data_IF_057700652749
#
_entry.id   IF_057700652749
#
_cell.length_a   1.000
_cell.length_b   1.000
_cell.length_c   1.000
_cell.angle_alpha   90.00
_cell.angle_beta   90.00
_cell.angle_gamma   90.00
#
_symmetry.space_group_name_H-M   'P 1'
#
loop_
_entity.id
_entity.type
_entity.pdbx_description
1 polymer ?
#
# COMPACT_ATOMS: atom_id res chain seq x y z
N UNK A 1 -7.79 -11.37 2.35
CA UNK A 1 -7.54 -10.65 1.29
C UNK A 1 -8.04 -10.43 0.16
N UNK A 2 -6.99 -9.05 -0.36
CA UNK A 2 -7.70 -8.05 -1.33
C UNK A 2 -8.34 -8.31 -2.57
N UNK A 3 -9.90 -8.20 -2.88
CA UNK A 3 -10.20 -8.86 -4.18
C UNK A 3 -9.55 -8.89 -5.29
N UNK A 4 -8.44 -8.05 -5.47
CA UNK A 4 -7.72 -7.92 -6.54
C UNK A 4 -6.40 -9.22 -6.56
N UNK A 5 -6.40 -9.88 -5.70
CA UNK A 5 -5.68 -10.96 -5.55
C UNK A 5 -7.12 -12.41 -5.27
N UNK A 6 -7.99 -12.48 -4.77
CA UNK A 6 -8.83 -13.45 -4.74
C UNK A 6 -9.41 -13.68 -6.34
N UNK A 7 -9.81 -12.68 -6.68
CA UNK A 7 -10.58 -13.00 -7.81
C UNK A 7 -9.75 -13.47 -9.26
N UNK A 8 -8.45 -13.03 -9.85
CA UNK A 8 -7.38 -13.91 -10.37
C UNK A 8 -7.05 -15.09 -9.44
N UNK A 9 -6.88 -15.09 -8.26
CA UNK A 9 -6.50 -16.21 -7.71
C UNK A 9 -7.33 -17.26 -7.91
N UNK A 10 -8.43 -17.56 -7.52
CA UNK A 10 -9.65 -18.46 -8.25
C UNK A 10 -9.75 -18.40 -10.21
N UNK A 11 -9.04 -18.44 -10.44
CA UNK A 11 -9.14 -18.47 -12.51
C UNK A 11 -7.90 -18.88 -12.80
N UNK A 12 -7.02 -18.66 -11.96
CA UNK A 12 -5.58 -19.61 -13.00
C UNK A 12 -5.27 -20.06 -11.59
N UNK A 13 -5.61 -20.19 -9.98
CA UNK A 13 -5.37 -21.58 -9.22
C UNK A 13 -6.18 -22.66 -9.45
N UNK A 14 -5.84 -23.62 -8.55
CA UNK A 14 -6.51 -25.06 -8.64
C UNK A 14 -7.93 -24.73 -8.82
N UNK A 15 -8.62 -23.53 -8.16
CA UNK A 15 -10.23 -23.70 -8.16
C UNK A 15 -10.52 -23.05 -9.50
N UNK A 16 -9.96 -22.83 -10.22
CA UNK A 16 -10.54 -22.28 -11.96
C UNK A 16 -11.33 -23.28 -12.38
N UNK A 17 -11.79 -24.25 -12.35
CA UNK A 17 -12.72 -25.23 -13.02
C UNK A 17 -14.32 -24.93 -12.37
N UNK A 18 -14.38 -24.06 -11.23
CA UNK A 18 -15.47 -23.91 -10.54
C UNK A 18 -15.58 -22.50 -9.88
N UNK A 19 -15.90 -22.01 -11.00
CA UNK A 19 -16.57 -20.64 -10.92
C UNK A 19 -17.74 -20.82 -10.04
N UNK A 20 -17.74 -20.20 -9.10
CA UNK A 20 -18.32 -19.81 -7.51
C UNK A 20 -19.66 -18.23 -8.28
N UNK A 21 -20.78 -18.51 -7.95
CA UNK A 21 -21.78 -17.27 -8.30
C UNK A 21 -21.17 -16.30 -7.07
N UNK A 22 -20.66 -16.59 -6.17
CA UNK A 22 -19.76 -15.46 -5.10
C UNK A 22 -19.00 -14.09 -6.18
N UNK A 23 -18.46 -14.86 -7.38
CA UNK A 23 -17.26 -14.10 -8.26
C UNK A 23 -18.23 -12.51 -9.25
N UNK A 24 -19.13 -12.94 -8.83
CA UNK A 24 -20.36 -11.71 -8.98
C UNK A 24 -20.82 -10.84 -8.37
N UNK A 25 -20.65 -11.20 -6.90
CA UNK A 25 -20.10 -10.43 -6.17
C UNK A 25 -19.14 -9.36 -6.34
N UNK A 26 -18.01 -9.72 -6.21
CA UNK A 26 -16.77 -9.26 -6.60
C UNK A 26 -17.19 -7.94 -7.61
N UNK A 27 -18.09 -7.91 -8.23
CA UNK A 27 -17.88 -6.67 -9.46
C UNK A 27 -18.37 -5.48 -8.28
N UNK A 28 -19.61 -5.64 -7.64
CA UNK A 28 -20.46 -4.61 -7.00
C UNK A 28 -19.20 -4.16 -5.78
N UNK A 29 -18.39 -4.98 -5.35
CA UNK A 29 -17.48 -4.99 -4.20
C UNK A 29 -15.93 -3.75 -4.92
N UNK A 30 -15.81 -4.07 -6.43
CA UNK A 30 -14.93 -3.38 -7.04
C UNK A 30 -15.31 -2.07 -7.53
N UNK A 31 -16.53 -1.67 -8.01
CA UNK A 31 -17.31 -0.90 -8.86
C UNK A 31 -17.27 0.29 -7.56
N UNK A 32 -17.87 -0.24 -6.18
CA UNK A 32 -18.31 0.89 -5.47
C UNK A 32 -16.83 1.95 -4.88
N UNK A 33 -15.87 1.13 -4.63
CA UNK A 33 -15.09 1.38 -4.33
C UNK A 33 -14.15 2.69 -5.38
N UNK A 34 -14.26 2.12 -6.59
CA UNK A 34 -13.36 2.95 -7.79
C UNK A 34 -14.82 4.34 -7.60
N UNK A 35 -15.81 4.10 -7.44
CA UNK A 35 -17.25 4.89 -7.80
C UNK A 35 -16.72 6.06 -6.57
N UNK A 36 -16.76 5.33 -5.18
CA UNK A 36 -16.51 6.32 -4.35
C UNK A 36 -14.59 7.17 -4.58
N UNK A 37 -14.20 6.50 -4.89
CA UNK A 37 -12.55 6.92 -5.30
C UNK A 37 -12.91 8.55 -6.13
N UNK A 38 -13.46 8.24 -7.11
CA UNK A 38 -14.01 9.10 -7.72
C UNK A 38 -14.84 9.81 -7.36
N UNK A 39 -15.74 10.36 -6.48
CA UNK A 39 -16.33 11.09 -4.98
C UNK A 39 -15.34 12.07 -4.75
N UNK A 40 -14.43 11.11 -4.19
CA UNK A 40 -13.56 11.88 -3.16
C UNK A 40 -12.81 12.77 -3.63
N UNK A 41 -12.28 12.45 -4.58
CA UNK A 41 -11.23 13.03 -5.47
C UNK A 41 -11.80 14.32 -6.44
N UNK A 42 -12.58 14.47 -6.31
CA UNK A 42 -13.90 15.61 -7.40
C UNK A 42 -14.30 16.67 -6.33
N UNK A 43 -13.84 16.46 -4.90
CA UNK A 43 -14.12 17.44 -4.04
C UNK A 43 -12.90 18.44 -3.89
N UNK A 44 -13.22 19.71 -3.70
CA UNK A 44 -12.25 20.50 -3.84
C UNK A 44 -11.35 20.42 -2.40
N UNK A 45 -10.12 20.45 -2.79
CA UNK A 45 -9.21 20.58 -1.36
C UNK A 45 -9.54 21.72 -0.51
N UNK A 46 -9.74 21.37 0.83
CA UNK A 46 -9.30 22.55 1.99
C UNK A 46 -8.20 23.34 1.29
N UNK A 47 -8.24 24.80 1.23
CA UNK A 47 -7.48 25.52 1.31
C UNK A 47 -6.70 25.66 2.60
N UNK A 48 -5.78 25.05 3.01
CA UNK A 48 -4.81 25.11 4.34
C UNK A 48 -4.45 26.44 4.37
N UNK A 49 -4.87 27.74 5.75
CA UNK A 49 -4.29 28.77 5.43
C UNK A 49 -3.02 28.64 5.89
N UNK A 50 -2.06 28.10 4.85
CA UNK A 50 -0.49 28.36 5.92
C UNK A 50 0.14 29.53 5.60
N UNK A 51 0.92 30.09 6.15
CA UNK A 51 1.89 31.56 6.33
C UNK A 51 3.15 30.94 5.25
N UNK A 52 2.88 31.82 4.08
CA UNK A 52 3.77 31.57 2.57
C UNK A 52 5.26 31.45 2.90
N UNK A 53 5.30 32.37 3.93
CA UNK A 53 7.04 32.01 4.46
C UNK A 53 7.53 30.60 4.99
N UNK A 54 6.58 30.19 5.84
CA UNK A 54 6.90 28.82 6.59
C UNK A 54 6.63 27.19 5.28
N UNK A 55 5.93 27.93 4.52
CA UNK A 55 6.19 26.98 3.41
C UNK A 55 7.13 26.67 2.42
N UNK A 56 7.34 28.01 2.04
CA UNK A 56 9.12 28.36 1.43
C UNK A 56 10.47 27.61 2.14
N UNK A 57 10.42 28.08 3.32
CA UNK A 57 11.44 27.88 4.15
C UNK A 57 11.31 26.23 4.30
N UNK A 58 10.27 25.74 4.64
CA UNK A 58 10.21 24.52 4.41
C UNK A 58 10.88 24.02 2.80
N UNK A 59 10.19 24.19 1.92
CA UNK A 59 10.50 23.26 0.41
C UNK A 59 11.95 23.96 0.00
N UNK A 60 12.46 25.05 0.59
CA UNK A 60 13.77 25.30 0.17
C UNK A 60 14.92 24.42 0.89
N UNK A 61 14.31 23.52 1.96
CA UNK A 61 15.49 22.68 2.38
C UNK A 61 15.64 21.21 1.47
N UNK A 62 16.76 20.89 1.47
CA UNK A 62 17.83 20.16 0.73
C UNK A 62 16.78 18.47 1.10
N UNK A 63 16.86 17.70 0.55
CA UNK A 63 16.78 16.42 1.15
C UNK A 63 17.23 15.62 2.36
N UNK A 64 18.28 16.05 2.29
CA UNK A 64 19.71 15.97 3.53
C UNK A 64 19.30 16.30 4.61
N UNK A 65 18.84 17.62 4.75
CA UNK A 65 18.24 18.48 5.87
C UNK A 65 17.13 18.05 6.52
N UNK A 66 16.28 16.99 5.69
CA UNK A 66 15.22 16.11 6.67
C UNK A 66 15.51 14.77 6.74
N UNK A 67 15.71 14.38 7.91
CA UNK A 67 16.33 13.01 8.14
C UNK A 67 15.10 11.93 7.95
N UNK A 68 14.00 12.84 8.26
CA UNK A 68 12.92 11.67 8.47
C UNK A 68 12.41 11.32 7.04
N UNK A 69 12.25 12.24 6.21
CA UNK A 69 12.32 12.00 4.91
C UNK A 69 13.33 11.37 3.79
N UNK A 70 14.47 11.38 3.96
CA UNK A 70 15.52 10.73 3.61
C UNK A 70 15.54 9.25 4.14
N UNK A 71 15.24 8.69 5.19
CA UNK A 71 14.63 7.41 5.93
C UNK A 71 13.80 6.83 4.88
N UNK A 72 12.64 7.56 5.17
CA UNK A 72 11.48 6.85 4.38
C UNK A 72 11.48 6.84 2.94
N UNK A 73 13.11 7.61 2.13
CA UNK A 73 13.56 6.98 0.79
C UNK A 73 14.43 6.22 0.65
N UNK A 74 15.18 5.88 1.52
CA UNK A 74 16.26 4.61 1.78
C UNK A 74 14.82 3.54 1.68
N UNK A 75 14.03 3.59 2.61
CA UNK A 75 13.20 2.22 2.91
C UNK A 75 12.41 2.48 1.48
N UNK A 76 11.68 3.12 0.71
CA UNK A 76 10.95 2.97 -0.37
C UNK A 76 11.67 2.41 -1.62
N UNK A 77 13.52 2.75 -1.35
CA UNK A 77 13.97 2.14 -2.36
C UNK A 77 14.25 0.52 -1.75
N UNK A 78 14.54 0.35 -0.54
CA UNK A 78 14.50 -1.06 -0.51
C UNK A 78 13.10 -2.15 -0.68
N UNK A 79 12.01 -1.54 -0.26
CA UNK A 79 10.57 -1.91 -0.26
C UNK A 79 10.51 -2.35 -1.64
N UNK A 80 10.84 -1.22 -2.77
CA UNK A 80 10.56 -1.42 -4.13
C UNK A 80 11.33 -2.31 -4.70
N UNK A 81 13.15 -2.58 -4.80
CA UNK A 81 13.79 -3.80 -4.41
C UNK A 81 13.27 -5.13 -4.25
N UNK A 82 12.90 -5.12 -3.10
CA UNK A 82 12.09 -6.65 -2.29
C UNK A 82 10.30 -6.82 -3.10
N UNK A 83 10.23 -5.92 -3.58
CA UNK A 83 9.00 -5.83 -4.50
C UNK A 83 9.07 -6.53 -5.63
N UNK A 84 10.09 -6.23 -6.20
CA UNK A 84 10.51 -6.27 -7.48
C UNK A 84 10.99 -7.61 -7.45
N UNK A 85 12.13 -8.15 -6.48
CA UNK A 85 12.84 -9.44 -6.10
C UNK A 85 11.31 -10.49 -6.23
N UNK A 86 10.26 -10.44 -5.39
CA UNK A 86 9.15 -11.26 -5.25
C UNK A 86 8.33 -11.51 -6.22
N UNK A 87 8.25 -9.91 -7.15
CA UNK A 87 7.65 -9.98 -8.10
C UNK A 87 8.58 -10.72 -9.63
N UNK A 88 9.49 -10.86 -9.39
CA UNK A 88 10.49 -11.71 -10.34
C UNK A 88 10.56 -13.62 -9.68
N UNK A 89 10.10 -13.63 -8.35
CA UNK A 89 10.14 -15.45 -7.96
C UNK A 89 8.90 -15.40 -8.59
N UNK A 90 7.80 -14.88 -8.56
CA UNK A 90 6.11 -14.54 -8.83
C UNK A 90 6.09 -15.11 -10.62
N UNK A 91 7.03 -14.44 -11.55
CA UNK A 91 7.15 -15.00 -12.57
C UNK A 91 8.30 -16.17 -13.21
N UNK A 92 8.79 -16.73 -11.89
CA UNK A 92 9.29 -18.04 -11.96
C UNK A 92 10.45 -17.56 -12.57
N UNK A 93 11.29 -16.74 -11.97
CA UNK A 93 12.65 -16.21 -12.82
C UNK A 93 13.28 -17.50 -12.03
N UNK A 94 14.80 -17.79 -13.40
CA UNK A 94 15.64 -18.90 -12.72
C UNK A 94 16.77 -18.93 -11.81
N UNK A 95 16.47 -17.48 -11.63
CA UNK A 95 18.00 -17.47 -10.73
C UNK A 95 18.27 -17.92 -9.40
N UNK A 96 19.88 -18.37 -8.82
CA UNK A 96 19.78 -19.17 -8.37
C UNK A 96 19.38 -18.10 -6.53
N UNK A 97 19.47 -17.06 -6.11
CA UNK A 97 18.92 -16.28 -5.07
C UNK A 97 17.55 -16.45 -5.21
N UNK A 98 16.25 -16.58 -6.86
CA UNK A 98 15.61 -16.35 -6.21
C UNK A 98 14.91 -17.76 -5.63
N UNK A 99 15.34 -19.11 -5.93
CA UNK A 99 15.36 -19.98 -6.17
C UNK A 99 15.68 -20.77 -4.65
N UNK A 100 16.44 -20.58 -4.26
CA UNK A 100 17.02 -20.31 -2.56
C UNK A 100 16.00 -19.62 -1.23
N UNK A 101 15.99 -18.36 -1.70
CA UNK A 101 14.61 -17.51 -0.91
C UNK A 101 12.91 -18.43 -0.89
N UNK A 102 12.79 -18.82 -2.21
CA UNK A 102 11.71 -19.62 -2.50
C UNK A 102 11.30 -20.41 -1.74
N UNK A 103 12.74 -22.12 -1.94
CA UNK A 103 12.94 -22.72 -0.66
C UNK A 103 12.93 -22.59 0.93
N UNK A 104 13.60 -21.70 1.01
CA UNK A 104 14.12 -21.33 2.35
C UNK A 104 13.61 -20.46 3.76
N UNK A 105 12.55 -19.32 2.34
CA UNK A 105 11.97 -18.08 3.18
C UNK A 105 10.53 -18.19 2.91
N UNK A 106 9.90 -18.54 1.58
CA UNK A 106 8.78 -18.43 0.95
C UNK A 106 8.43 -19.83 -0.18
N UNK A 107 8.73 -20.90 0.97
CA UNK A 107 7.75 -21.91 0.14
C UNK A 107 6.55 -21.68 -0.41
N UNK A 108 5.60 -21.07 0.32
CA UNK A 108 4.49 -20.85 -0.19
C UNK A 108 3.81 -20.26 -1.41
N UNK A 109 5.10 -19.51 -2.09
CA UNK A 109 4.95 -19.12 -3.25
C UNK A 109 4.57 -20.07 -4.33
N UNK A 110 5.58 -21.64 -3.57
CA UNK A 110 4.83 -22.66 -4.55
C UNK A 110 3.97 -23.16 -4.23
N UNK A 111 2.74 -22.85 -4.01
CA UNK A 111 1.06 -23.44 -3.74
C UNK A 111 0.18 -23.25 -4.75
N UNK A 112 -0.31 -24.61 -5.37
CA UNK A 112 -1.08 -24.82 -6.19
C UNK A 112 -2.28 -24.10 -6.70
N UNK A 113 -2.63 -22.93 -5.30
CA UNK A 113 -3.65 -22.28 -5.36
C UNK A 113 -3.43 -20.82 -5.96
N UNK A 114 -2.36 -20.82 -6.24
CA UNK A 114 -1.75 -19.36 -6.90
C UNK A 114 -1.80 -17.98 -6.14
N UNK A 115 -2.53 -18.16 -5.52
CA UNK A 115 -3.05 -17.00 -4.40
C UNK A 115 -1.85 -15.71 -4.00
N UNK A 116 -0.85 -16.73 -3.61
CA UNK A 116 0.50 -16.00 -3.43
C UNK A 116 1.38 -15.30 -4.48
N UNK A 117 1.13 -16.04 -5.32
CA UNK A 117 2.15 -15.77 -6.73
C UNK A 117 1.38 -14.39 -7.23
N UNK A 118 -0.18 -14.75 -7.23
CA UNK A 118 -1.08 -12.98 -7.69
C UNK A 118 -0.73 -12.36 -6.55
N UNK A 119 -0.71 -12.26 -5.53
CA UNK A 119 -0.46 -11.33 -4.89
C UNK A 119 0.97 -10.52 -4.69
N UNK A 120 2.21 -11.23 -5.18
CA UNK A 120 3.62 -10.51 -5.65
C UNK A 120 3.47 -10.15 -6.74
N UNK A 121 2.58 -10.38 -7.86
CA UNK A 121 2.79 -9.91 -8.82
C UNK A 121 1.74 -8.38 -8.82
N UNK A 122 0.63 -8.77 -8.02
CA UNK A 122 -0.07 -7.85 -7.47
C UNK A 122 0.65 -6.28 -7.38
N UNK A 123 1.61 -6.91 -5.82
CA UNK A 123 2.78 -5.98 -5.42
C UNK A 123 3.41 -5.61 -6.49
N UNK A 124 3.97 -6.44 -7.30
CA UNK A 124 4.88 -5.60 -8.71
C UNK A 124 4.21 -4.92 -9.55
N UNK A 125 3.03 -4.82 -10.00
CA UNK A 125 2.12 -4.20 -10.98
C UNK A 125 1.41 -2.95 -10.21
N UNK A 126 1.47 -2.74 -9.12
CA UNK A 126 0.56 -1.70 -7.89
C UNK A 126 1.52 -1.20 -7.49
N UNK A 127 2.20 -2.01 -6.67
CA UNK A 127 3.05 -1.42 -5.09
C UNK A 127 4.21 -0.74 -5.92
N UNK A 128 4.52 -1.19 -6.92
CA UNK A 128 6.27 -0.80 -7.46
C UNK A 128 5.78 1.02 -8.00
N UNK A 129 4.58 1.07 -9.06
CA UNK A 129 4.33 2.48 -9.85
C UNK A 129 4.04 3.14 -8.70
N UNK A 130 3.39 3.08 -7.69
CA UNK A 130 3.52 3.70 -6.14
C UNK A 130 4.55 3.90 -5.03
N UNK A 131 5.63 2.92 -4.96
CA UNK A 131 6.83 3.43 -4.44
C UNK A 131 7.64 4.52 -5.38
N UNK A 132 7.24 4.27 -6.53
CA UNK A 132 7.73 5.54 -7.79
C UNK A 132 7.57 6.43 -7.48
N UNK A 133 6.33 6.63 -7.78
CA UNK A 133 5.33 8.31 -7.26
C UNK A 133 5.24 8.92 -6.33
N UNK A 134 5.70 7.43 -4.73
CA UNK A 134 5.64 8.27 -3.72
C UNK A 134 7.31 8.85 -3.40
N UNK A 135 8.19 8.49 -4.26
CA UNK A 135 9.66 8.37 -4.33
C UNK A 135 9.72 10.32 -4.70
N UNK A 136 9.15 10.30 -5.85
CA UNK A 136 9.29 11.50 -6.40
C UNK A 136 8.64 12.50 -5.54
N UNK A 137 7.44 11.99 -4.89
CA UNK A 137 6.38 13.32 -4.06
C UNK A 137 6.96 13.50 -2.56
N UNK A 138 8.47 12.87 -2.42
CA UNK A 138 9.13 13.39 -1.17
C UNK A 138 10.40 13.79 -1.68
N UNK A 139 10.82 14.31 -2.65
CA UNK A 139 12.17 14.72 -3.46
C UNK A 139 11.86 16.12 -3.91
N UNK A 140 10.14 15.94 -4.44
CA UNK A 140 9.51 17.39 -5.16
C UNK A 140 8.26 17.79 -4.61
N UNK A 141 8.57 19.13 -4.01
CA UNK A 141 8.24 19.66 -3.82
C UNK A 141 6.67 20.31 -4.16
N UNK A 142 5.10 20.82 -3.33
CA UNK A 142 4.30 21.00 -3.68
C UNK A 142 3.48 19.85 -4.21
N UNK A 143 3.77 18.34 -4.22
CA UNK A 143 2.78 17.62 -4.42
C UNK A 143 1.70 17.08 -3.98
N UNK A 144 0.29 17.63 -3.96
CA UNK A 144 -0.56 18.04 -2.93
C UNK A 144 -1.59 16.93 -3.54
N UNK A 145 -1.46 15.90 -4.11
CA UNK A 145 -1.87 14.37 -4.51
C UNK A 145 -1.14 13.64 -3.66
N UNK A 146 -0.15 14.08 -3.26
CA UNK A 146 0.43 12.73 -2.26
C UNK A 146 -0.32 12.12 -1.05
N UNK A 147 -0.80 13.28 -0.23
CA UNK A 147 -0.90 12.82 0.93
C UNK A 147 -2.60 11.56 1.10
N UNK A 148 -3.29 12.35 -0.06
CA UNK A 148 -4.25 11.22 -0.72
C UNK A 148 -4.03 9.74 -0.96
N UNK A 149 -2.49 9.96 -2.10
CA UNK A 149 -2.59 8.25 -2.34
C UNK A 149 -1.71 7.84 -1.42
N UNK A 150 -1.30 8.06 -0.89
CA UNK A 150 -0.71 7.51 0.66
C UNK A 150 -1.04 6.99 1.36
N UNK A 151 -2.82 7.67 1.70
CA UNK A 151 -3.80 7.20 2.92
C UNK A 151 -4.69 5.61 2.00
N UNK A 152 -5.04 6.45 0.92
CA UNK A 152 -5.90 4.93 0.10
C UNK A 152 -4.54 3.92 0.09
N UNK A 153 -3.50 4.37 -0.06
CA UNK A 153 -2.15 2.79 0.12
C UNK A 153 -1.85 2.78 1.16
N UNK A 154 -1.91 3.42 2.01
CA UNK A 154 -2.10 2.52 3.70
C UNK A 154 -2.80 2.11 4.32
N UNK A 155 -4.32 2.31 3.70
CA UNK A 155 -5.63 1.12 3.50
C UNK A 155 -5.54 0.91 5.03
N UNK A 156 -5.77 1.20 6.37
CA UNK A 156 -5.39 1.41 7.65
C UNK A 156 -5.51 2.41 8.93
N UNK A 157 -4.71 3.42 8.36
CA UNK A 157 -4.64 5.06 9.59
C UNK A 157 -6.08 5.66 9.34
N UNK A 158 -6.81 5.36 8.49
CA UNK A 158 -7.97 6.36 8.28
C UNK A 158 -9.20 5.85 9.67
N UNK A 159 -9.14 4.27 10.20
CA UNK A 159 -10.03 4.32 11.17
C UNK A 159 -9.74 4.65 12.55
N UNK A 160 -8.32 4.90 13.03
CA UNK A 160 -7.94 5.43 14.47
C UNK A 160 -7.66 6.43 14.24
N UNK A 161 -7.84 7.60 13.26
CA UNK A 161 -7.77 8.70 13.06
C UNK A 161 -8.96 9.01 12.90
N UNK A 162 -10.06 9.03 12.55
CA UNK A 162 -11.63 9.04 12.94
C UNK A 162 -11.93 9.92 14.59
N UNK A 163 -11.17 9.21 15.22
CA UNK A 163 -11.28 9.76 16.40
C UNK A 163 -10.52 10.69 16.97
N UNK A 164 -9.49 11.18 16.35
CA UNK A 164 -8.53 12.29 16.35
C UNK A 164 -9.10 13.35 15.30
N UNK A 165 -9.63 13.33 14.26
CA UNK A 165 -10.91 13.96 13.46
C UNK A 165 -11.58 14.64 14.51
N UNK A 166 -12.14 14.31 15.69
CA UNK A 166 -13.08 14.23 16.32
C UNK A 166 -12.69 15.45 17.12
N UNK A 167 -11.64 15.80 17.55
CA UNK A 167 -10.55 16.27 18.67
C UNK A 167 -10.21 18.06 17.84
N UNK A 168 -10.13 17.89 16.59
CA UNK A 168 -9.86 18.81 16.05
C UNK A 168 -11.33 20.13 15.45
N UNK A 169 -12.54 19.63 15.92
CA UNK A 169 -13.53 20.68 15.86
C UNK A 169 -13.91 20.81 14.57
N UNK A 170 -13.70 19.33 13.24
CA UNK A 170 -14.08 19.81 12.01
C UNK A 170 -15.71 18.50 11.83
N UNK A 171 -16.80 19.28 11.24
CA UNK A 171 -17.81 18.41 11.67
C UNK A 171 -18.01 17.07 10.63
N UNK A 172 -17.89 15.90 10.82
CA UNK A 172 -17.82 14.56 10.30
C UNK A 172 -18.94 14.24 9.48
N UNK A 173 -18.74 14.08 8.02
CA UNK A 173 -19.84 13.81 7.67
C UNK A 173 -19.53 12.37 7.82
N UNK A 174 -20.82 11.66 8.13
CA UNK A 174 -21.05 10.42 8.55
C UNK A 174 -20.99 9.47 7.09
N UNK A 175 -20.90 9.82 6.20
CA UNK A 175 -20.74 9.14 4.92
C UNK A 175 -19.56 8.74 4.50
N UNK A 176 -18.58 9.62 5.19
CA UNK A 176 -16.82 9.54 4.51
C UNK A 176 -16.25 8.32 5.40
N UNK A 177 -16.81 7.92 6.68
CA UNK A 177 -16.07 7.58 7.24
C UNK A 177 -16.39 5.74 6.95
N UNK A 178 -18.18 6.00 6.00
CA UNK A 178 -18.65 4.73 5.53
C UNK A 178 -18.03 4.71 4.60
N UNK A 179 -17.63 5.21 3.32
CA UNK A 179 -17.11 5.31 2.49
C UNK A 179 -15.31 4.90 2.18
N UNK A 180 -14.85 5.37 3.59
CA UNK A 180 -13.21 5.17 3.43
C UNK A 180 -13.41 3.21 3.74
N UNK A 181 -14.05 2.59 4.82
CA UNK A 181 -14.69 1.48 4.73
C UNK A 181 -14.73 0.55 3.43
N UNK A 182 -15.00 1.06 2.19
CA UNK A 182 -15.25 0.50 1.43
C UNK A 182 -14.02 0.94 0.26
N UNK A 183 -13.53 1.37 0.34
CA UNK A 183 -11.71 1.79 -0.06
C UNK A 183 -10.93 0.43 0.67
N UNK A 184 -10.91 0.82 1.55
CA UNK A 184 -10.80 -0.01 2.47
C UNK A 184 -9.86 -1.77 2.29
N UNK A 185 -11.40 -2.49 1.31
CA UNK A 185 -11.20 -3.91 1.21
C UNK A 185 -10.62 -4.44 -0.19
N UNK A 186 -10.70 -3.26 -0.57
CA UNK A 186 -9.95 -3.59 -2.58
C UNK A 186 -8.63 -3.30 -2.56
N UNK A 187 -8.01 -2.33 -1.84
CA UNK A 187 -6.10 -2.08 -2.53
C UNK A 187 -5.87 -2.06 -1.33
N UNK A 188 -6.03 -2.64 0.28
CA UNK A 188 -5.13 -2.27 1.15
C UNK A 188 -3.61 -3.31 1.03
N UNK A 189 -2.59 -2.84 0.77
CA UNK A 189 -1.27 -4.03 0.64
C UNK A 189 -1.15 -4.40 2.63
N UNK A 190 -1.76 -3.65 3.37
CA UNK A 190 -1.81 -4.45 4.80
C UNK A 190 -2.62 -5.85 4.99
N UNK A 191 -3.60 -5.65 4.56
CA UNK A 191 -4.84 -6.69 4.16
C UNK A 191 -4.14 -8.01 3.62
N UNK A 192 -3.41 -7.62 2.87
CA UNK A 192 -2.88 -8.08 1.56
C UNK A 192 -2.45 -9.28 2.24
N UNK A 193 -1.08 -8.35 3.27
CA UNK A 193 0.55 -8.88 3.61
C UNK A 193 -0.21 -9.59 4.87
N UNK A 194 -1.06 -9.34 5.88
CA UNK A 194 -1.62 -9.73 6.99
C UNK A 194 -2.03 -11.57 6.38
N UNK A 195 -3.13 -11.28 5.11
CA UNK A 195 -3.47 -12.61 5.05
C UNK A 195 -2.28 -13.78 4.11
N UNK A 196 -1.43 -13.20 3.75
CA UNK A 196 0.34 -13.90 3.30
C UNK A 196 0.63 -14.63 3.96
N UNK A 197 1.10 -13.80 5.48
CA UNK A 197 1.64 -14.33 6.52
C UNK A 197 1.07 -15.51 7.24
N UNK A 198 -0.65 -14.65 7.49
CA UNK A 198 -1.55 -15.91 8.37
C UNK A 198 -1.63 -17.06 7.39
N UNK A 199 -1.38 -17.17 6.04
CA UNK A 199 -1.67 -18.42 5.38
C UNK A 199 -0.17 -19.10 5.43
N UNK A 200 0.70 -18.23 5.38
CA UNK A 200 2.25 -19.31 5.47
C UNK A 200 2.75 -20.06 6.41
N UNK A 201 2.14 -18.85 7.50
CA UNK A 201 2.17 -20.09 8.86
C UNK A 201 1.07 -20.88 9.81
N UNK A 202 -0.33 -21.22 8.76
CA UNK A 202 -1.67 -21.81 9.10
C UNK A 202 -1.09 -23.24 9.33
N UNK A 203 -1.75 -24.00 10.56
CA UNK A 203 -1.45 -25.44 10.31
C UNK A 203 -2.62 -26.07 9.19
N UNK A 204 -2.91 -25.44 8.50
CA UNK A 204 -3.74 -25.99 7.31
C UNK A 204 -3.45 -25.94 6.12
N UNK A 205 -2.86 -24.78 5.94
CA UNK A 205 -1.21 -24.93 4.71
C UNK A 205 -0.43 -26.32 4.69
N UNK A 206 -0.16 -26.69 3.64
CA UNK A 206 0.16 -28.08 3.48
C UNK A 206 1.97 -27.56 3.98
N UNK A 207 2.35 -28.84 4.65
CA UNK A 207 3.60 -28.80 5.73
C UNK A 207 4.79 -28.17 4.68
N UNK A 208 5.00 -28.67 3.36
CA UNK A 208 6.01 -28.53 2.86
C UNK A 208 6.19 -26.76 1.51
N UNK A 209 4.48 -26.31 2.13
CA UNK A 209 4.41 -24.86 1.74
C UNK A 209 4.41 -23.99 3.32
N UNK A 210 4.88 -24.37 3.99
CA UNK A 210 4.84 -23.50 5.10
C UNK A 210 6.00 -22.68 5.41
N UNK A 211 6.39 -21.81 6.53
CA UNK A 211 7.80 -20.99 6.86
C UNK A 211 8.49 -21.81 7.67
N UNK A 212 9.54 -22.39 7.49
CA UNK A 212 10.43 -23.50 8.04
C UNK A 212 10.90 -22.58 9.39
N UNK A 213 11.32 -22.98 10.29
CA UNK A 213 10.82 -22.75 12.03
C UNK A 213 12.24 -21.79 11.71
N UNK A 214 13.47 -22.06 11.13
CA UNK A 214 14.54 -21.13 11.34
C UNK A 214 14.42 -19.94 10.41
N UNK A 215 13.17 -19.74 9.61
CA UNK A 215 12.76 -18.50 8.87
C UNK A 215 11.93 -18.19 9.67
N UNK A 216 11.45 -18.29 10.44
CA UNK A 216 10.02 -17.49 10.46
C UNK A 216 10.38 -16.46 10.90
N UNK A 217 11.16 -16.48 11.52
CA UNK A 217 11.72 -15.10 12.43
C UNK A 217 11.69 -13.54 11.34
N UNK A 218 12.84 -14.32 10.74
CA UNK A 218 12.98 -13.12 9.27
C UNK A 218 12.02 -12.98 8.24
N UNK A 219 11.37 -13.92 8.04
CA UNK A 219 9.95 -13.95 7.40
C UNK A 219 8.54 -12.93 8.44
N UNK A 220 8.77 -13.37 9.45
CA UNK A 220 7.85 -11.88 9.85
C UNK A 220 8.13 -10.51 10.37
N UNK A 221 9.81 -10.51 10.58
CA UNK A 221 10.62 -8.94 10.62
C UNK A 221 9.95 -8.58 9.11
N UNK A 222 10.63 -9.39 7.84
CA UNK A 222 10.39 -8.46 6.87
C UNK A 222 9.20 -8.13 6.42
N UNK A 223 8.13 -9.21 6.60
CA UNK A 223 6.50 -8.85 6.09
C UNK A 223 6.19 -8.13 7.46
N UNK A 224 6.51 -7.60 8.07
CA UNK A 224 6.14 -6.61 8.64
C UNK A 224 6.51 -5.21 9.41
N UNK A 225 7.81 -5.33 8.56
CA UNK A 225 8.53 -4.14 8.48
C UNK A 225 7.89 -3.66 7.22
N UNK A 226 7.98 -4.60 5.86
CA UNK A 226 7.26 -3.52 4.38
C UNK A 226 5.51 -3.33 5.13
N UNK A 227 4.63 -4.05 5.96
CA UNK A 227 3.35 -3.76 6.11
C UNK A 227 3.90 -2.27 6.68
N UNK A 228 4.56 -1.90 7.52
CA UNK A 228 4.20 -0.69 8.28
C UNK A 228 4.73 0.39 7.54
N UNK A 229 5.80 0.23 6.67
CA UNK A 229 6.33 1.01 5.47
C UNK A 229 5.10 2.32 5.08
N UNK A 230 4.24 1.72 4.64
CA UNK A 230 2.85 2.53 3.92
C UNK A 230 2.57 3.79 5.13
N UNK A 231 2.21 2.93 6.20
CA UNK A 231 1.94 3.46 7.60
C UNK A 231 2.41 5.05 7.91
N UNK A 232 3.75 4.69 7.86
CA UNK A 232 4.75 5.82 8.43
C UNK A 232 5.14 6.75 7.28
N UNK A 233 4.45 6.50 6.21
CA UNK A 233 4.50 7.20 4.86
C UNK A 233 3.15 8.14 4.98
N UNK A 234 1.57 7.56 5.06
CA UNK A 234 0.93 8.15 5.34
C UNK A 234 0.96 9.04 6.71
N UNK A 235 1.46 8.81 7.57
CA UNK A 235 1.60 9.79 8.64
C UNK A 235 2.26 10.60 8.49
N UNK A 236 3.37 10.53 8.11
CA UNK A 236 4.38 12.00 7.69
C UNK A 236 3.69 13.11 6.99
N UNK A 237 2.70 12.32 5.83
CA UNK A 237 2.23 13.18 5.37
C UNK A 237 1.12 13.94 5.54
N UNK A 238 0.24 13.42 6.36
CA UNK A 238 -0.89 14.14 7.47
C UNK A 238 -0.31 14.93 8.57
N UNK A 239 0.69 14.38 9.38
CA UNK A 239 1.10 14.84 10.12
C UNK A 239 1.96 16.66 10.05
N UNK A 240 2.41 16.37 9.00
CA UNK A 240 3.71 17.60 8.15
C UNK A 240 3.52 17.91 7.13
N UNK A 241 2.27 18.34 6.80
CA UNK A 241 1.54 18.65 5.25
C UNK A 241 2.59 19.92 4.32
N UNK A 242 3.25 20.89 5.09
CA UNK A 242 3.86 22.07 4.37
C UNK A 242 4.58 22.04 3.39
N UNK A 243 5.47 20.48 2.99
CA UNK A 243 6.29 20.28 1.90
C UNK A 243 5.29 20.19 1.10
N UNK A 244 4.12 19.16 1.22
CA UNK A 244 3.22 19.08 0.03
C UNK A 244 2.14 19.82 -0.73
N UNK A 245 2.25 20.93 0.16
CA UNK A 245 1.00 22.16 -0.57
C UNK A 245 1.92 23.12 -1.38
N UNK A 246 0.99 22.57 -2.60
CA UNK A 246 0.93 24.05 -3.90
C UNK A 246 1.30 25.37 -3.62
N UNK A 247 2.07 26.41 -3.72
CA UNK A 247 1.82 27.59 -3.14
C UNK A 247 1.09 28.60 -4.29
N UNK A 248 0.44 29.89 -4.03
CA UNK A 248 -0.63 30.27 -5.32
C UNK A 248 0.16 30.69 -5.68
N UNK A 249 1.94 31.26 -5.83
CA UNK A 249 2.95 31.38 -7.21
C UNK A 249 3.04 30.09 -8.45
N UNK A 250 2.60 28.98 -7.60
CA UNK A 250 2.70 27.54 -9.07
C UNK A 250 1.41 27.76 -9.56
N UNK A 251 -0.44 28.05 -8.92
CA UNK A 251 -1.17 28.65 -9.27
C UNK A 251 -1.59 29.30 -10.67
N UNK A 252 -0.63 30.45 -10.91
CA UNK A 252 -0.69 31.14 -11.66
C UNK A 252 -0.04 30.80 -12.88
N UNK A 253 0.82 29.44 -13.02
CA UNK A 253 2.36 29.21 -14.24
C UNK A 253 1.45 27.97 -14.60
N UNK A 254 0.57 27.26 -13.97
CA UNK A 254 -0.65 26.31 -15.24
C UNK A 254 -1.99 26.60 -15.64
#
# INVERSE_FOLDING_TARGET
MSIVVFVPGNIVGKYGTRICPAFFLSIPYTCLPVWAGFRIYNHPSENYNYPPKVIQEVQAKDLLRRPFDLILVVCLLLATGFCLFRGLIALDCPAELCRLYTQLQEPYLKDPAAYPKIQMLAYLFYSVPYYVIALYGLVVPGCSWMPDITLIHAGGLAQDHAGYFQESGLAPNQLQGRLMNVVFLCVSEETAQFSHIGASLHARTAYVYRVPEEAKILFLALNIAYGVLPQLLAYRCIYKPEFFIKTKADEKVE
#
